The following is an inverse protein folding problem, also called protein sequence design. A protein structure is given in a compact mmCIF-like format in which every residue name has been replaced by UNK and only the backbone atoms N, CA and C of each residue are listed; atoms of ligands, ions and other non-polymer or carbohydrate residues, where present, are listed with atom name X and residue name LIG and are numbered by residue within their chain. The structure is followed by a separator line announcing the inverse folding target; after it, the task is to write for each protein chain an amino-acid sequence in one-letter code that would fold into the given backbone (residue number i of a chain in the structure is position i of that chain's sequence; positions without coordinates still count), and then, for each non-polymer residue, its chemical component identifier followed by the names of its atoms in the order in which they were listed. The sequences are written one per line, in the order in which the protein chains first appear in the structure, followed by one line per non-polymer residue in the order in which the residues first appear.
data_IF_950402021269
#
_entry.id   IF_950402021269
#
_cell.length_a   1.000
_cell.length_b   1.000
_cell.length_c   1.000
_cell.angle_alpha   90.00
_cell.angle_beta   90.00
_cell.angle_gamma   90.00
#
_symmetry.space_group_name_H-M   'P 1'
#
loop_
_entity.id
_entity.type
_entity.pdbx_description
1 polymer ?
#
# COMPACT_ATOMS: atom_id res chain seq x y z
N UNK A 1 -21.28 2.92 -11.97
CA UNK A 1 -21.98 2.73 -10.96
C UNK A 1 -21.49 1.25 -10.00
N UNK A 2 -22.00 0.54 -10.66
CA UNK A 2 -22.12 -1.18 -9.73
C UNK A 2 -20.43 -1.21 -9.61
N UNK A 3 -19.69 -0.92 -10.14
CA UNK A 3 -18.53 -1.12 -9.66
C UNK A 3 -17.65 -0.61 -8.86
N UNK A 4 -18.27 1.00 -8.63
CA UNK A 4 -17.47 1.62 -7.95
C UNK A 4 -18.25 1.52 -6.03
N UNK A 5 -19.36 1.33 -6.12
CA UNK A 5 -19.76 0.60 -4.63
C UNK A 5 -19.40 -1.33 -4.41
N UNK A 6 -18.92 -1.72 -5.30
CA UNK A 6 -18.45 -3.22 -5.00
C UNK A 6 -17.03 -2.65 -4.58
N UNK A 7 -16.50 -1.84 -5.02
CA UNK A 7 -15.18 -1.69 -4.59
C UNK A 7 -14.94 -0.51 -2.92
N UNK A 8 -16.12 -0.32 -2.58
CA UNK A 8 -16.40 0.44 -1.25
C UNK A 8 -16.62 -0.64 -0.53
N UNK A 9 -17.27 -1.63 -1.06
CA UNK A 9 -17.87 -3.00 -0.24
C UNK A 9 -16.49 -3.78 0.09
N UNK A 10 -15.72 -3.83 -0.73
CA UNK A 10 -14.27 -4.68 -0.21
C UNK A 10 -13.05 -3.58 0.65
N UNK A 11 -13.22 -2.56 0.59
CA UNK A 11 -12.69 -1.41 1.18
C UNK A 11 -13.31 -1.68 3.07
N UNK A 12 -14.77 -1.82 3.18
CA UNK A 12 -15.05 -1.69 4.40
C UNK A 12 -14.96 -3.08 5.02
N UNK A 13 -14.25 -3.98 4.00
CA UNK A 13 -13.94 -5.92 4.68
C UNK A 13 -12.57 -5.54 4.54
N UNK A 14 -11.43 -4.25 4.39
CA UNK A 14 -10.17 -4.63 4.63
C UNK A 14 -9.94 -3.54 5.10
N UNK A 15 -9.27 -2.31 4.63
CA UNK A 15 -8.54 -1.17 5.40
C UNK A 15 -9.55 -0.33 6.21
N UNK A 16 -11.08 -0.39 5.94
CA UNK A 16 -11.99 0.07 6.83
C UNK A 16 -13.06 -1.03 7.54
N UNK A 17 -12.46 -2.04 7.56
CA UNK A 17 -12.81 -3.19 8.56
C UNK A 17 -12.97 -2.75 10.47
N UNK A 18 -14.29 -3.15 11.08
CA UNK A 18 -14.53 -2.65 11.77
C UNK A 18 -14.21 -4.32 12.93
N UNK A 19 -13.34 -4.40 13.30
CA UNK A 19 -13.14 -5.27 14.81
C UNK A 19 -12.58 -5.33 15.83
N UNK A 20 -13.19 -3.83 16.69
CA UNK A 20 -12.64 -3.30 17.37
C UNK A 20 -12.40 -2.26 17.87
N UNK A 21 -11.35 -2.03 18.67
CA UNK A 21 -10.60 -0.69 19.00
C UNK A 21 -9.58 -1.09 19.10
N UNK A 22 -8.76 -0.58 18.47
CA UNK A 22 -6.61 -0.67 18.16
C UNK A 22 -6.82 0.83 18.11
N UNK A 23 -5.57 0.72 19.33
CA UNK A 23 -4.91 2.27 19.53
C UNK A 23 -4.16 2.43 18.75
N UNK A 24 -3.32 1.72 18.12
CA UNK A 24 -2.01 2.01 16.81
C UNK A 24 -2.48 2.22 15.49
N UNK A 25 -2.08 2.94 15.09
CA UNK A 25 -2.11 2.97 13.51
C UNK A 25 -0.94 1.88 12.97
N UNK A 26 -1.73 1.92 11.69
CA UNK A 26 -1.05 0.83 10.92
C UNK A 26 0.34 1.37 9.90
N UNK A 27 1.35 1.52 10.36
CA UNK A 27 2.50 1.93 9.57
C UNK A 27 2.96 1.55 8.28
N UNK A 28 3.18 2.39 7.43
CA UNK A 28 4.07 1.36 6.16
C UNK A 28 5.55 1.14 6.06
N UNK A 29 6.03 0.03 6.31
CA UNK A 29 7.20 -0.80 6.53
C UNK A 29 8.19 0.19 5.46
N UNK A 30 7.50 0.88 4.54
CA UNK A 30 8.37 1.81 3.49
C UNK A 30 8.92 2.98 4.08
N UNK A 31 8.16 3.44 5.03
CA UNK A 31 8.76 4.56 5.94
C UNK A 31 9.90 3.91 7.09
N UNK A 32 9.77 2.88 7.74
CA UNK A 32 10.69 2.39 8.34
C UNK A 32 12.02 2.57 8.14
N UNK A 33 12.30 2.46 9.49
CA UNK A 33 13.97 2.48 9.12
C UNK A 33 14.52 1.01 8.59
N UNK A 34 15.36 1.14 7.61
CA UNK A 34 15.67 -0.38 6.92
C UNK A 34 15.78 -1.53 8.28
N UNK A 35 15.18 -2.34 7.65
CA UNK A 35 15.07 -4.08 8.57
C UNK A 35 14.90 -4.93 7.83
N UNK A 36 15.26 -6.51 8.20
CA UNK A 36 14.22 -7.58 7.89
C UNK A 36 12.93 -7.67 7.75
N UNK A 37 12.39 -7.15 9.00
CA UNK A 37 11.15 -6.61 9.34
C UNK A 37 10.62 -5.67 10.21
N UNK A 38 10.51 -4.41 10.00
CA UNK A 38 10.04 -3.60 10.68
C UNK A 38 8.29 -4.29 12.14
N UNK A 39 8.34 -4.37 12.93
CA UNK A 39 7.77 -4.17 14.06
C UNK A 39 6.73 -3.28 14.06
N UNK A 40 7.24 -1.88 14.30
CA UNK A 40 6.96 -0.44 13.64
C UNK A 40 7.47 0.08 12.98
N UNK A 41 6.99 1.44 12.86
CA UNK A 41 7.42 2.97 11.85
C UNK A 41 7.56 4.00 12.49
N UNK A 42 6.83 3.63 13.67
CA UNK A 42 7.06 5.08 14.66
C UNK A 42 6.71 4.41 16.07
N UNK A 43 6.89 5.53 16.64
CA UNK A 43 6.25 5.80 18.37
C UNK A 43 5.29 4.55 18.59
N UNK A 44 4.34 4.87 17.68
CA UNK A 44 2.82 4.54 17.89
C UNK A 44 1.83 3.93 16.54
N UNK A 45 3.19 3.39 15.55
CA UNK A 45 2.72 3.17 14.94
C UNK A 45 3.00 1.58 14.17
N UNK A 46 2.09 0.91 14.48
CA UNK A 46 2.74 -0.90 13.96
C UNK A 46 2.38 -1.20 12.30
N UNK A 47 3.39 -1.56 12.27
CA UNK A 47 3.59 -2.20 10.66
C UNK A 47 2.96 -3.34 10.36
N UNK A 48 2.28 -4.39 11.25
CA UNK A 48 1.43 -5.52 10.89
C UNK A 48 0.29 -5.13 9.97
N UNK A 49 0.16 -5.09 8.78
CA UNK A 49 -1.03 -5.24 8.03
C UNK A 49 -2.03 -6.16 8.55
N UNK A 50 -3.45 -5.39 8.91
CA UNK A 50 -4.54 -6.50 9.50
C UNK A 50 -5.56 -7.46 8.09
N UNK A 51 -5.48 -6.98 7.05
CA UNK A 51 -6.24 -6.98 5.94
C UNK A 51 -5.67 -8.03 4.84
N UNK A 52 -6.25 -8.55 4.30
CA UNK A 52 -5.86 -9.13 3.32
C UNK A 52 -5.84 -8.49 1.98
N UNK A 53 -3.71 -8.22 1.52
CA UNK A 53 -3.39 -7.34 0.49
C UNK A 53 -3.91 -7.92 -0.65
N UNK A 54 -4.35 -8.82 -1.15
CA UNK A 54 -4.86 -8.84 -2.01
C UNK A 54 -6.51 -8.94 -2.74
N UNK A 55 -6.96 -8.81 -1.36
CA UNK A 55 -8.62 -8.06 -1.74
C UNK A 55 -8.74 -6.89 -1.76
N UNK A 56 -8.04 -6.38 -0.94
CA UNK A 56 -7.60 -4.57 -1.16
C UNK A 56 -6.97 -4.28 -2.52
N UNK A 57 -6.43 -4.94 -3.28
CA UNK A 57 -5.57 -4.65 -4.25
C UNK A 57 -6.94 -4.54 -5.66
N UNK A 58 -7.64 -5.88 -5.35
CA UNK A 58 -9.21 -5.55 -5.99
C UNK A 58 -9.89 -4.24 -6.62
N UNK A 59 -10.10 -4.05 -4.90
CA UNK A 59 -11.18 -2.73 -4.74
C UNK A 59 -10.40 -1.70 -5.70
N UNK A 60 -9.11 -1.93 -5.90
CA UNK A 60 -8.35 -0.53 -6.83
C UNK A 60 -8.15 -0.56 -8.02
N UNK A 61 -8.00 -2.02 -8.25
CA UNK A 61 -8.94 -2.62 -9.71
C UNK A 61 -10.29 -2.09 -10.36
N UNK A 62 -11.16 -2.39 -9.13
CA UNK A 62 -12.44 -1.92 -9.89
C UNK A 62 -12.77 -0.09 -9.83
N UNK A 63 -11.83 0.67 -8.69
CA UNK A 63 -11.73 1.79 -8.55
C UNK A 63 -10.97 2.10 -9.52
N UNK A 64 -9.86 1.71 -10.14
CA UNK A 64 -9.52 2.47 -11.57
C UNK A 64 -9.79 2.06 -12.61
N UNK A 65 -10.79 0.85 -12.98
CA UNK A 65 -11.83 0.62 -13.81
C UNK A 65 -13.05 1.31 -14.50
N UNK A 66 -13.15 2.35 -13.21
CA UNK A 66 -14.28 3.10 -13.64
C UNK A 66 -13.56 4.50 -13.80
N UNK A 67 -12.37 5.32 -14.01
CA UNK A 67 -11.75 6.29 -13.35
C UNK A 67 -12.36 7.20 -14.56
N UNK A 68 -12.90 6.83 -15.61
CA UNK A 68 -12.78 7.53 -17.06
C UNK A 68 -14.62 8.02 -16.43
N UNK A 69 -15.07 7.58 -15.76
CA UNK A 69 -16.53 8.14 -15.12
C UNK A 69 -16.32 9.19 -14.30
N UNK A 70 -14.99 9.35 -13.96
CA UNK A 70 -15.45 10.27 -12.62
C UNK A 70 -14.02 11.54 -12.35
N UNK A 71 -13.23 11.52 -14.27
CA UNK A 71 -12.26 12.21 -14.68
C UNK A 71 -12.17 13.90 -13.92
N UNK A 72 -13.21 14.30 -13.92
CA UNK A 72 -13.45 15.65 -13.44
C UNK A 72 -13.87 15.75 -11.86
N UNK A 73 -13.95 14.80 -11.36
CA UNK A 73 -14.27 14.95 -9.40
C UNK A 73 -12.89 15.04 -8.97
N UNK A 74 -12.42 16.18 -8.63
CA UNK A 74 -10.98 16.22 -7.83
C UNK A 74 -10.94 15.34 -6.49
N UNK A 75 -12.07 14.59 -6.13
CA UNK A 75 -12.24 14.24 -4.58
C UNK A 75 -11.97 12.50 -5.00
N UNK A 76 -12.48 12.65 -5.96
CA UNK A 76 -12.73 10.59 -6.63
C UNK A 76 -11.03 10.49 -6.95
N UNK A 77 -10.20 11.25 -7.83
CA UNK A 77 -8.98 11.48 -8.65
C UNK A 77 -7.98 11.43 -6.92
N UNK A 78 -8.48 11.94 -6.13
CA UNK A 78 -7.52 12.01 -4.75
C UNK A 78 -7.83 10.57 -4.10
N UNK A 79 -8.34 10.16 -3.66
CA UNK A 79 -8.75 8.73 -3.19
C UNK A 79 -8.25 7.80 -4.54
N UNK A 80 -7.91 7.34 -5.24
CA UNK A 80 -7.75 7.20 -6.22
C UNK A 80 -6.29 7.07 -5.98
N UNK A 81 -5.63 8.26 -5.71
CA UNK A 81 -4.20 8.18 -6.08
C UNK A 81 -3.36 7.39 -4.43
N UNK A 82 -4.80 8.25 -3.48
CA UNK A 82 -4.64 7.26 -1.72
C UNK A 82 -4.15 5.74 -1.91
N UNK A 83 -4.90 5.19 -2.60
CA UNK A 83 -5.84 3.82 -3.00
C UNK A 83 -4.33 3.04 -3.66
N UNK A 84 -3.27 3.78 -4.75
CA UNK A 84 -2.85 3.11 -5.37
C UNK A 84 -1.46 3.30 -4.42
N UNK A 85 -1.76 4.37 -3.77
CA UNK A 85 -0.33 4.23 -2.86
C UNK A 85 -0.41 3.92 -1.85
N UNK A 86 -1.27 3.25 -0.97
CA UNK A 86 -1.77 2.14 -0.29
C UNK A 86 -1.34 0.74 -0.85
N UNK A 87 -1.90 0.42 -2.29
CA UNK A 87 -1.19 -0.42 -2.47
C UNK A 87 0.39 -0.68 -3.02
N UNK A 88 0.78 0.29 -3.49
CA UNK A 88 2.54 0.32 -3.47
C UNK A 88 3.14 -0.34 -2.05
N UNK A 89 2.60 0.28 -0.94
CA UNK A 89 3.11 0.24 0.49
C UNK A 89 2.30 -0.77 1.03
N UNK A 90 1.59 -1.78 0.93
CA UNK A 90 1.18 -3.09 0.62
C UNK A 90 1.98 -4.09 0.33
N UNK A 91 1.99 -3.95 -1.04
CA UNK A 91 3.30 -4.44 -2.18
C UNK A 91 4.62 -4.92 -1.40
N UNK A 92 4.95 -3.51 -1.13
CA UNK A 92 6.46 -3.29 -0.32
C UNK A 92 6.49 -3.88 1.00
N UNK A 93 5.82 -4.14 1.67
CA UNK A 93 5.43 -5.02 3.18
C UNK A 93 5.45 -6.37 2.57
N UNK A 94 4.86 -6.59 1.83
CA UNK A 94 4.60 -8.79 1.23
C UNK A 94 6.24 -8.80 0.52
N UNK A 95 6.43 -8.19 -0.06
CA UNK A 95 7.82 -8.34 -0.11
C UNK A 95 9.30 -8.29 0.77
N UNK A 96 9.15 -7.44 1.47
CA UNK A 96 9.80 -7.42 3.08
C UNK A 96 9.61 -8.64 3.86
N UNK A 97 8.27 -9.47 3.89
CA UNK A 97 8.46 -10.72 4.35
C UNK A 97 8.96 -11.82 3.70
N UNK A 98 9.07 -11.32 2.92
CA UNK A 98 9.81 -12.15 1.47
C UNK A 98 11.04 -12.35 1.52
N UNK A 99 11.30 -11.02 1.60
CA UNK A 99 13.23 -11.04 1.25
C UNK A 99 13.78 -11.65 2.93
N UNK A 100 13.00 -11.23 4.14
CA UNK A 100 13.36 -11.52 5.81
C UNK A 100 13.28 -12.98 5.49
N UNK A 101 11.83 -13.57 4.81
CA UNK A 101 12.29 -15.34 4.71
C UNK A 101 13.22 -16.15 3.99
N UNK A 102 13.43 -15.26 2.94
CA UNK A 102 15.08 -15.98 1.83
C UNK A 102 16.01 -15.76 2.56
N UNK A 103 16.23 -14.09 3.30
CA UNK A 103 17.69 -13.59 4.17
C UNK A 103 17.79 -15.29 4.75
N UNK A 104 17.07 -15.64 5.47
CA UNK A 104 17.03 -16.34 6.65
C UNK A 104 17.12 -17.97 6.33
N UNK A 105 16.78 -18.37 4.89
CA UNK A 105 17.20 -19.38 4.19
C UNK A 105 18.49 -19.29 3.01
N UNK A 106 19.52 -18.44 3.30
CA UNK A 106 20.83 -17.86 2.77
C UNK A 106 20.22 -18.00 0.99
N UNK A 107 18.84 -17.82 0.69
CA UNK A 107 18.69 -17.74 -0.62
C UNK A 107 19.02 -16.13 -1.48
N UNK A 108 20.50 -16.20 -1.75
CA UNK A 108 20.97 -14.66 -2.05
C UNK A 108 20.34 -14.00 -3.35
N UNK A 109 20.37 -15.07 -4.32
CA UNK A 109 20.18 -14.91 -5.64
C UNK A 109 18.39 -14.52 -5.28
N UNK A 110 17.17 -14.50 -4.75
CA UNK A 110 15.73 -14.13 -4.38
C UNK A 110 15.97 -13.08 -3.35
N UNK A 111 17.27 -12.67 -2.79
CA UNK A 111 17.11 -11.36 -2.11
C UNK A 111 17.26 -10.17 -2.74
N UNK A 112 18.12 -11.03 -3.64
CA UNK A 112 18.83 -9.55 -4.76
C UNK A 112 17.57 -9.42 -5.56
N UNK A 113 16.72 -10.06 -6.18
CA UNK A 113 15.47 -9.96 -7.02
C UNK A 113 14.35 -9.08 -6.37
N UNK A 114 14.11 -9.34 -5.47
CA UNK A 114 13.40 -8.93 -4.45
C UNK A 114 13.61 -7.09 -3.73
N UNK A 115 15.16 -7.51 -3.47
CA UNK A 115 15.81 -5.69 -3.52
C UNK A 115 15.52 -4.73 -4.84
N UNK A 116 16.04 -5.61 -6.10
CA UNK A 116 15.97 -4.68 -6.69
C UNK A 116 13.91 -4.52 -7.03
N UNK A 117 13.35 -5.07 -7.25
CA UNK A 117 12.15 -5.38 -6.91
C UNK A 117 10.92 -3.94 -6.20
N UNK A 118 11.69 -3.90 -5.20
CA UNK A 118 11.54 -3.26 -4.01
C UNK A 118 12.04 -1.63 -4.57
N UNK A 119 13.04 -1.40 -5.03
CA UNK A 119 13.86 -0.16 -5.38
C UNK A 119 12.80 0.60 -6.77
N UNK A 120 12.30 -0.29 -7.57
CA UNK A 120 11.94 0.07 -8.76
C UNK A 120 10.02 0.07 -8.74
N UNK A 121 9.49 -0.67 -7.13
CA UNK A 121 8.20 0.20 -6.46
C UNK A 121 8.38 1.21 -5.65
N UNK A 122 9.50 1.20 -5.09
CA UNK A 122 9.95 3.18 -5.18
C UNK A 122 9.91 4.31 -5.76
N UNK A 123 10.65 4.12 -6.61
CA UNK A 123 10.74 5.13 -8.05
C UNK A 123 9.20 5.19 -8.69
N UNK A 124 8.70 3.50 -9.06
CA UNK A 124 6.91 3.80 -9.25
C UNK A 124 6.06 4.55 -8.31
N UNK A 125 5.99 4.60 -7.03
CA UNK A 125 5.23 5.17 -5.80
C UNK A 125 5.80 6.71 -5.88
N UNK A 126 7.08 7.13 -6.23
CA UNK A 126 7.45 8.53 -6.02
C UNK A 126 7.09 9.12 -7.52
N UNK A 127 7.08 8.38 -8.41
CA UNK A 127 6.47 9.20 -9.68
C UNK A 127 5.32 9.31 -9.51
N UNK A 128 4.46 8.10 -9.24
CA UNK A 128 3.19 8.27 -9.08
C UNK A 128 2.27 8.81 -8.35
N UNK A 129 3.39 9.42 -7.19
CA UNK A 129 2.61 10.55 -6.28
C UNK A 129 2.91 12.06 -6.46
N UNK A 130 3.99 12.01 -7.49
CA UNK A 130 4.75 13.33 -7.53
C UNK A 130 2.87 13.98 -8.82
N UNK A 131 2.17 12.99 -9.47
CA UNK A 131 1.07 13.84 -10.12
C UNK A 131 -0.09 14.34 -9.05
N UNK A 132 0.44 14.53 -7.63
CA UNK A 132 -0.69 15.24 -7.08
C UNK A 132 0.10 16.49 -6.03
N UNK A 133 -0.42 17.71 -6.18
CA UNK A 133 0.26 18.62 -5.43
C UNK A 133 0.42 17.89 -3.86
N UNK A 134 -0.91 17.70 -3.74
CA UNK A 134 -1.13 17.32 -2.29
C UNK A 134 -0.59 16.06 -1.37
N UNK A 135 0.56 15.53 -2.50
CA UNK A 135 1.20 14.22 -1.70
C UNK A 135 2.58 14.72 -2.20
N UNK A 136 3.39 15.64 -2.58
CA UNK A 136 4.01 16.32 -2.98
C UNK A 136 5.00 17.08 -1.44
N UNK A 137 6.24 16.62 -1.12
CA UNK A 137 6.80 17.43 0.14
C UNK A 137 7.26 19.33 -0.34
N UNK A 138 7.19 19.60 -1.55
CA UNK A 138 7.65 20.63 -1.76
C UNK A 138 5.89 21.31 -1.72
N UNK A 139 5.71 22.42 -1.36
CA UNK A 139 4.36 23.39 -0.95
C UNK A 139 5.10 24.61 -2.18
#
# INVERSE_FOLDING_TARGET
MKKYRQAWDILLKTCYKDDGYEENEVGSTLAARPQLMPKRTGPCCISKVYYNTKEFEKAVDLFISVADEFEDSRGYQYDLCDMVRQCFSNRFYDNQKQFSKYFKLLQRKKCERIAKTQLELLLDMDSFISCRSEMTLAK
#
